data_IF_202663019568
#
_entry.id   IF_202663019568
#
_cell.length_a   1.000
_cell.length_b   1.000
_cell.length_c   1.000
_cell.angle_alpha   90.00
_cell.angle_beta   90.00
_cell.angle_gamma   90.00
#
_symmetry.space_group_name_H-M   'P 1'
#
loop_
_entity.id
_entity.type
_entity.pdbx_description
1 polymer ?
#
# COMPACT_ATOMS: atom_id res chain seq x y z
N UNK A 1 11.01 1.14 -13.30
CA UNK A 1 10.73 1.52 -12.16
C UNK A 1 11.83 2.23 -11.69
N UNK A 2 11.09 3.49 -11.29
CA UNK A 2 12.23 4.83 -10.70
C UNK A 2 11.92 4.31 -9.15
N UNK A 3 12.73 4.07 -7.99
CA UNK A 3 12.51 3.99 -6.42
C UNK A 3 12.82 5.14 -5.77
N UNK A 4 13.49 6.38 -6.71
CA UNK A 4 14.15 7.29 -6.01
C UNK A 4 13.37 7.87 -5.38
N UNK A 5 11.89 8.43 -5.10
CA UNK A 5 10.98 8.65 -3.85
C UNK A 5 10.77 8.27 -3.16
N UNK A 6 10.81 7.15 -3.09
CA UNK A 6 10.71 5.74 -2.12
C UNK A 6 11.92 6.23 -0.99
N UNK A 7 13.26 6.01 -2.02
CA UNK A 7 14.16 5.84 -1.19
C UNK A 7 14.56 7.07 -0.50
N UNK A 8 14.09 8.54 -1.05
CA UNK A 8 14.34 9.91 0.03
C UNK A 8 13.41 9.87 1.07
N UNK A 9 12.30 8.82 1.03
CA UNK A 9 11.54 8.81 2.82
C UNK A 9 12.43 8.19 3.74
N UNK A 10 13.77 7.71 3.20
CA UNK A 10 14.15 7.57 4.58
C UNK A 10 15.42 8.25 4.85
N UNK A 11 15.98 8.24 6.26
CA UNK A 11 17.01 9.17 6.49
C UNK A 11 18.02 8.70 5.80
N UNK A 12 18.63 9.66 5.63
CA UNK A 12 20.48 9.38 5.28
C UNK A 12 21.34 9.52 6.13
N UNK A 13 20.39 9.89 7.61
CA UNK A 13 21.57 9.49 8.78
C UNK A 13 20.64 8.82 9.92
N UNK A 14 20.95 7.57 10.03
CA UNK A 14 20.44 6.36 11.23
C UNK A 14 20.89 5.05 11.10
N UNK A 15 20.07 4.16 11.28
CA UNK A 15 19.93 3.09 10.61
C UNK A 15 19.39 2.40 10.00
N UNK A 16 20.36 1.79 8.61
CA UNK A 16 19.50 1.55 7.91
C UNK A 16 18.49 0.15 8.34
N UNK A 17 17.66 0.61 6.86
CA UNK A 17 16.67 -0.64 6.94
C UNK A 17 16.78 -2.04 7.00
N UNK A 18 16.79 -2.67 8.02
CA UNK A 18 16.97 -4.38 7.38
C UNK A 18 16.91 -4.90 6.11
N UNK A 19 15.88 -4.78 5.94
CA UNK A 19 14.97 -4.86 4.67
C UNK A 19 15.01 -4.15 3.49
N UNK A 20 15.56 -4.18 1.91
CA UNK A 20 15.63 -2.94 1.31
C UNK A 20 14.21 -2.99 1.08
N UNK A 21 14.02 -1.19 1.20
CA UNK A 21 12.33 -0.73 0.54
C UNK A 21 11.94 -1.24 -0.59
N UNK A 22 12.50 -1.23 -1.79
CA UNK A 22 12.29 -1.85 -3.15
C UNK A 22 11.59 -3.22 -2.90
N UNK A 23 12.25 -3.94 -1.93
CA UNK A 23 11.88 -5.42 -1.54
C UNK A 23 10.52 -5.38 -0.96
N UNK A 24 10.02 -4.59 0.16
CA UNK A 24 9.18 -4.51 0.72
C UNK A 24 8.21 -3.82 -0.26
N UNK A 25 8.14 -3.17 -0.72
CA UNK A 25 7.07 -2.54 -2.03
C UNK A 25 6.64 -3.84 -3.09
N UNK A 26 7.65 -4.72 -3.47
CA UNK A 26 7.24 -6.08 -3.87
C UNK A 26 6.19 -7.41 -3.04
N UNK A 27 7.29 -6.90 -2.04
CA UNK A 27 6.10 -7.96 -1.36
C UNK A 27 4.68 -7.52 -1.31
N UNK A 28 4.71 -6.12 -0.89
CA UNK A 28 3.06 -5.71 -0.30
C UNK A 28 2.41 -5.70 -1.92
N UNK A 29 3.17 -5.27 -2.91
CA UNK A 29 2.34 -5.53 -4.36
C UNK A 29 2.23 -6.96 -4.83
N UNK A 30 2.64 -7.90 -4.07
CA UNK A 30 2.17 -9.03 -4.53
C UNK A 30 1.58 -9.57 -3.36
N UNK A 31 1.35 -9.09 -1.84
CA UNK A 31 0.47 -9.31 -1.21
C UNK A 31 -0.92 -8.97 -1.57
N UNK A 32 -1.08 -7.84 -1.59
CA UNK A 32 -2.15 -7.05 -2.38
C UNK A 32 -2.78 -8.07 -3.28
N UNK A 33 -2.19 -8.32 -4.62
CA UNK A 33 -2.65 -9.27 -6.11
C UNK A 33 -3.35 -10.52 -5.13
N UNK A 34 -2.47 -10.62 -4.59
CA UNK A 34 -3.16 -12.50 -3.56
C UNK A 34 -4.79 -11.98 -2.60
N UNK A 35 -4.64 -10.61 -2.47
CA UNK A 35 -5.67 -10.79 -1.53
C UNK A 35 -5.40 -10.36 -0.12
N UNK A 36 -4.20 -10.42 0.50
CA UNK A 36 -3.87 -10.06 1.88
C UNK A 36 -3.51 -9.20 1.92
N UNK A 37 -4.41 -8.25 2.74
CA UNK A 37 -4.29 -6.90 3.05
C UNK A 37 -3.60 -6.51 4.41
N UNK A 38 -3.33 -7.23 5.44
CA UNK A 38 -3.31 -7.53 6.95
C UNK A 38 -1.68 -7.79 7.00
N UNK A 39 -0.74 -6.75 8.05
CA UNK A 39 0.54 -6.88 7.95
C UNK A 39 0.71 -8.05 8.38
N UNK A 40 -0.32 -8.86 9.40
CA UNK A 40 0.74 -9.92 10.30
C UNK A 40 0.45 -11.13 9.17
N UNK A 41 -1.06 -11.05 8.77
CA UNK A 41 -1.27 -11.77 7.48
C UNK A 41 0.23 -11.97 6.30
N UNK A 42 0.53 -11.00 5.69
CA UNK A 42 1.92 -10.49 4.83
C UNK A 42 2.90 -11.44 5.66
N UNK A 43 3.08 -11.16 7.13
CA UNK A 43 4.72 -11.33 7.46
C UNK A 43 4.20 -13.35 8.06
N UNK A 44 3.11 -13.49 7.98
CA UNK A 44 3.03 -15.20 8.31
C UNK A 44 3.41 -15.68 6.92
N UNK A 45 2.86 -14.87 5.28
CA UNK A 45 2.92 -15.20 4.06
C UNK A 45 4.42 -15.16 3.64
N UNK A 46 5.41 -14.33 4.37
CA UNK A 46 6.79 -14.13 4.07
C UNK A 46 7.35 -15.50 5.07
N UNK A 47 6.79 -15.98 5.93
CA UNK A 47 7.22 -17.06 6.18
C UNK A 47 7.18 -18.56 5.62
N UNK A 48 5.63 -18.53 5.34
CA UNK A 48 5.67 -20.04 4.69
C UNK A 48 5.23 -20.23 3.49
N UNK A 49 5.29 -18.85 2.33
CA UNK A 49 4.88 -18.99 1.17
C UNK A 49 6.40 -18.99 0.56
N UNK A 50 7.02 -19.29 -0.59
CA UNK A 50 7.97 -19.68 -1.49
C UNK A 50 8.06 -18.60 -2.02
N UNK A 51 7.15 -17.88 -3.03
CA UNK A 51 7.17 -16.55 -3.73
C UNK A 51 7.29 -15.24 -2.77
N UNK A 52 6.92 -15.54 -1.50
CA UNK A 52 7.29 -13.89 -0.86
C UNK A 52 9.01 -14.15 -0.30
N UNK A 53 8.85 -15.64 0.14
CA UNK A 53 10.81 -15.55 0.45
C UNK A 53 11.60 -15.32 -0.70
N UNK A 54 11.30 -15.73 -1.97
CA UNK A 54 11.64 -15.34 -3.44
C UNK A 54 12.13 -13.81 -3.67
N UNK A 55 10.98 -12.88 -3.28
CA UNK A 55 10.96 -11.67 -3.17
C UNK A 55 12.15 -10.96 -3.06
N UNK A 56 11.71 -11.59 -1.11
CA UNK A 56 12.84 -11.32 -0.47
C UNK A 56 14.46 -11.38 -0.32
N UNK A 57 14.56 -12.22 -1.11
CA UNK A 57 16.09 -12.68 -1.62
C UNK A 57 16.87 -13.33 -0.81
N UNK A 58 16.53 -13.80 0.90
CA UNK A 58 17.45 -14.02 1.44
C UNK A 58 17.59 -12.72 2.72
N UNK A 59 16.70 -11.92 2.55
CA UNK A 59 16.94 -10.52 3.29
C UNK A 59 15.96 -11.16 4.73
N UNK A 60 16.02 -10.57 5.98
CA UNK A 60 15.19 -11.30 7.35
C UNK A 60 13.89 -10.72 6.87
N UNK A 61 12.79 -12.07 7.27
CA UNK A 61 11.46 -11.75 7.68
C UNK A 61 10.58 -10.31 8.08
N UNK A 62 10.43 -9.84 7.42
CA UNK A 62 10.25 -8.64 8.21
C UNK A 62 9.04 -8.70 9.12
N UNK A 63 9.00 -8.17 9.76
CA UNK A 63 8.18 -7.87 11.04
C UNK A 63 6.56 -7.36 10.46
N UNK A 64 5.54 -7.84 11.10
CA UNK A 64 4.26 -7.02 10.83
C UNK A 64 4.51 -5.54 10.98
N UNK A 65 5.28 -5.05 12.06
CA UNK A 65 5.61 -3.61 12.28
C UNK A 65 5.96 -2.42 11.73
N UNK A 66 7.24 -3.34 10.53
CA UNK A 66 8.32 -2.82 9.85
C UNK A 66 7.23 -2.82 8.91
N UNK A 67 6.35 -3.56 8.07
CA UNK A 67 5.38 -3.63 7.34
C UNK A 67 4.34 -2.40 7.16
N UNK A 68 3.58 -2.03 8.74
CA UNK A 68 2.69 -1.40 9.00
C UNK A 68 3.56 -0.01 9.08
N UNK A 69 4.12 0.25 9.12
CA UNK A 69 5.53 1.27 9.38
C UNK A 69 5.46 1.64 7.85
N UNK A 70 6.19 0.62 7.19
CA UNK A 70 6.58 0.57 6.01
C UNK A 70 5.33 1.45 4.91
N UNK A 71 4.30 0.89 4.93
CA UNK A 71 2.97 1.29 4.65
C UNK A 71 2.50 2.81 4.90
N UNK A 72 2.56 3.15 6.44
CA UNK A 72 2.13 4.21 6.64
C UNK A 72 3.06 5.42 6.45
N UNK A 73 4.51 4.91 6.85
CA UNK A 73 4.97 5.89 6.89
C UNK A 73 6.11 6.36 5.13
N UNK A 74 6.37 5.87 5.00
CA UNK A 74 6.86 5.39 3.87
C UNK A 74 6.69 5.25 2.30
N UNK A 75 5.40 4.26 1.76
CA UNK A 75 5.00 4.79 0.81
C UNK A 75 3.71 5.54 0.76
N UNK A 76 3.14 6.62 1.81
CA UNK A 76 2.41 7.46 1.83
C UNK A 76 2.57 8.81 0.68
N UNK A 77 3.69 9.14 0.72
CA UNK A 77 4.15 10.02 -0.02
C UNK A 77 4.42 9.50 -1.83
N UNK A 78 4.72 8.47 -1.79
CA UNK A 78 5.06 7.92 -3.43
C UNK A 78 4.28 6.50 -4.25
N UNK A 79 3.51 6.20 -3.48
CA UNK A 79 2.57 4.87 -3.79
C UNK A 79 1.96 5.10 -5.23
N UNK A 80 1.16 6.14 -5.09
CA UNK A 80 0.87 6.43 -6.31
C UNK A 80 1.54 6.27 -7.67
N UNK A 81 2.86 7.15 -7.58
CA UNK A 81 3.74 7.57 -8.67
C UNK A 81 4.23 6.07 -9.02
N UNK A 82 4.33 5.00 -7.57
CA UNK A 82 5.05 3.40 -7.80
C UNK A 82 4.01 2.95 -8.23
N UNK A 83 2.88 3.04 -8.13
CA UNK A 83 1.52 1.86 -8.63
C UNK A 83 1.68 2.23 -10.70
N UNK A 84 1.31 3.76 -10.78
CA UNK A 84 1.22 4.28 -11.90
C UNK A 84 2.84 3.68 -13.42
N UNK A 85 3.89 3.81 -12.13
CA UNK A 85 4.89 3.13 -13.13
C UNK A 85 4.93 1.53 -13.13
N UNK A 86 4.23 1.01 -12.27
CA UNK A 86 3.54 -0.41 -12.29
C UNK A 86 3.25 -0.92 -13.32
N UNK A 87 1.76 0.11 -13.16
CA UNK A 87 0.71 -0.20 -14.55
C UNK A 87 1.31 0.04 -15.40
N UNK A 88 2.23 1.00 -16.18
CA UNK A 88 3.01 1.00 -17.37
C UNK A 88 3.98 0.40 -17.84
N UNK A 89 4.68 -0.30 -16.41
CA UNK A 89 5.95 -1.05 -16.58
C UNK A 89 5.13 -2.54 -17.40
N UNK A 90 3.96 -2.85 -16.93
CA UNK A 90 3.05 -4.41 -17.03
C UNK A 90 2.77 -3.96 -18.87
N UNK A 91 1.93 -3.08 -19.08
CA UNK A 91 1.46 -2.47 -20.31
C UNK A 91 2.67 -2.52 -21.47
N UNK A 92 4.01 -1.80 -21.07
CA UNK A 92 4.84 -2.35 -21.79
C UNK A 92 5.32 -3.51 -22.49
N UNK A 93 5.03 -4.74 -21.21
CA UNK A 93 5.24 -6.10 -21.21
C UNK A 93 4.20 -7.02 -21.94
N UNK A 94 3.27 -6.08 -22.46
CA UNK A 94 1.75 -6.51 -23.16
C UNK A 94 0.85 -7.71 -21.76
N UNK A 95 1.12 -7.30 -20.65
CA UNK A 95 0.91 -8.25 -19.52
C UNK A 95 -0.79 -7.25 -19.33
N UNK A 96 -0.96 -6.34 -20.08
CA UNK A 96 -2.56 -6.05 -19.59
C UNK A 96 -2.87 -5.33 -20.62
N UNK A 97 -3.95 -6.02 -21.15
CA UNK A 97 -5.38 -5.62 -22.35
C UNK A 97 -5.76 -4.24 -21.91
N UNK A 98 -6.02 -3.56 -22.98
CA UNK A 98 -6.76 -2.09 -22.92
C UNK A 98 -7.65 -2.13 -23.71
N UNK A 99 -8.46 -3.12 -24.21
CA UNK A 99 -10.30 -3.69 -24.88
C UNK A 99 -11.07 -3.24 -23.91
N UNK A 100 -10.72 -4.06 -22.74
CA UNK A 100 -12.08 -3.73 -22.10
C UNK A 100 -11.83 -2.78 -20.16
N UNK A 101 -11.80 -1.78 -20.36
CA UNK A 101 -11.78 -0.74 -19.03
C UNK A 101 -13.03 -0.84 -18.17
N UNK A 102 -13.30 -1.50 -16.89
CA UNK A 102 -14.17 -1.50 -15.55
C UNK A 102 -13.45 -0.51 -14.78
N UNK A 103 -14.72 0.60 -14.52
CA UNK A 103 -14.94 1.59 -13.11
C UNK A 103 -15.87 1.55 -12.02
N UNK A 104 -15.13 1.22 -11.12
CA UNK A 104 -16.05 0.94 -10.27
C UNK A 104 -16.00 2.05 -8.99
N UNK A 105 -16.96 2.41 -8.51
CA UNK A 105 -16.73 3.43 -7.47
C UNK A 105 -17.36 3.08 -5.80
N UNK A 106 -15.99 2.92 -4.86
CA UNK A 106 -16.55 2.89 -4.08
C UNK A 106 -17.24 4.22 -3.11
N UNK A 107 -18.47 4.04 -2.36
CA UNK A 107 -18.76 4.94 -1.02
C UNK A 107 -18.20 5.24 -0.25
N UNK A 108 -17.08 6.21 0.33
CA UNK A 108 -16.64 6.22 1.97
C UNK A 108 -17.32 7.15 2.24
N UNK A 109 -17.94 6.99 3.54
CA UNK A 109 -18.79 7.60 4.38
C UNK A 109 -17.89 8.92 4.72
N UNK A 110 -18.22 9.58 4.52
CA UNK A 110 -17.74 11.08 5.61
C UNK A 110 -17.86 10.74 7.09
N UNK A 111 -16.27 11.31 7.55
CA UNK A 111 -16.29 10.83 8.86
C UNK A 111 -17.29 12.34 9.45
N UNK A 112 -18.58 12.63 9.31
CA UNK A 112 -19.17 13.80 9.77
C UNK A 112 -20.12 13.00 10.94
N UNK A 113 -20.18 13.96 12.22
CA UNK A 113 -21.16 13.21 13.09
C UNK A 113 -22.62 13.22 12.42
N UNK A 114 -23.22 12.29 12.57
CA UNK A 114 -24.50 11.73 12.16
C UNK A 114 -25.63 12.66 12.71
N UNK A 115 -25.00 13.09 13.75
CA UNK A 115 -26.23 14.20 14.16
C UNK A 115 -25.80 15.61 14.50
N UNK A 116 -25.26 16.21 13.76
CA UNK A 116 -24.63 17.68 12.98
C UNK A 116 -26.19 18.03 12.75
N UNK A 117 -26.92 17.19 12.04
CA UNK A 117 -28.18 17.66 11.49
C UNK A 117 -29.25 17.62 11.89
N UNK A 118 -29.62 18.90 13.09
CA UNK A 118 -30.79 19.83 13.31
C UNK A 118 -31.36 19.59 12.73
N UNK A 119 -32.98 19.06 12.43
CA UNK A 119 -34.19 19.66 12.28
C UNK A 119 -34.69 21.40 12.56
N UNK A 120 -34.54 22.24 11.39
CA UNK A 120 -34.89 23.40 11.22
C UNK A 120 -36.12 23.59 12.52
N UNK A 121 -37.25 23.08 12.93
CA UNK A 121 -38.40 23.18 13.23
C UNK A 121 -38.08 22.72 14.59
N UNK A 122 -37.02 22.31 14.99
CA UNK A 122 -36.59 21.44 16.57
C UNK A 122 -35.65 23.06 17.37
N UNK A 123 -34.63 23.72 16.39
CA UNK A 123 -34.66 25.34 16.75
C UNK A 123 -35.02 26.11 16.59
N UNK A 124 -36.58 26.45 15.79
CA UNK A 124 -37.37 27.44 15.91
C UNK A 124 -38.42 27.46 17.33
N UNK A 125 -37.97 26.94 18.56
CA UNK A 125 -39.15 26.91 19.40
C UNK A 125 -37.92 27.70 20.86
N UNK A 126 -38.06 29.16 20.47
CA UNK A 126 -37.89 30.14 21.41
C UNK A 126 -38.31 31.18 20.77
#
# INVERSE_FOLDING_TARGET
MDYSKLYRSYSSLGRNPSVSPKRLFKVMVYAYSQGIYTTRKIEEACRLNLAFQYLLRGDPIPDHNTLARFRRERLECCIEDLLSQLVEWLSEHGEISFEHLFVDGTKVEANANKYSFVWKKAVQKN
#
